data_IF_620703218884
#
_entry.id   IF_620703218884
#
_cell.length_a   1.000
_cell.length_b   1.000
_cell.length_c   1.000
_cell.angle_alpha   90.00
_cell.angle_beta   90.00
_cell.angle_gamma   90.00
#
_symmetry.space_group_name_H-M   'P 1'
#
loop_
_entity.id
_entity.type
_entity.pdbx_description
1 polymer ?
#
# COMPACT_ATOMS: atom_id res chain seq x y z
N UNK A 1 -38.05 -31.40 -24.88
CA UNK A 1 -39.00 -31.43 -23.49
C UNK A 1 -38.69 -31.29 -22.34
N UNK A 2 -38.62 -30.14 -21.55
CA UNK A 2 -37.85 -30.19 -19.93
C UNK A 2 -38.48 -31.22 -19.13
N UNK A 3 -37.08 -32.57 -18.46
CA UNK A 3 -37.76 -32.80 -17.52
C UNK A 3 -37.25 -32.54 -16.63
N UNK A 4 -38.08 -31.72 -15.19
CA UNK A 4 -37.98 -30.58 -14.13
C UNK A 4 -38.17 -32.41 -13.07
N UNK A 5 -37.05 -32.66 -12.64
CA UNK A 5 -36.50 -32.79 -11.47
C UNK A 5 -36.74 -32.42 -10.00
N UNK A 6 -38.06 -32.44 -9.66
CA UNK A 6 -38.15 -31.97 -8.27
C UNK A 6 -37.68 -32.25 -6.96
N UNK A 7 -36.65 -31.63 -6.90
CA UNK A 7 -36.01 -31.65 -5.43
C UNK A 7 -36.78 -30.96 -4.57
N UNK A 8 -37.31 -30.99 -3.57
CA UNK A 8 -38.44 -30.19 -2.25
C UNK A 8 -37.81 -28.88 -1.95
N UNK A 9 -38.25 -27.19 -2.46
CA UNK A 9 -37.37 -26.65 -1.34
C UNK A 9 -37.36 -25.07 -2.03
N UNK A 10 -36.64 -24.91 -3.33
CA UNK A 10 -36.11 -23.84 -3.45
C UNK A 10 -35.70 -24.00 -5.44
N UNK A 11 -37.00 -22.94 -5.98
CA UNK A 11 -36.49 -23.10 -7.48
C UNK A 11 -35.76 -22.04 -7.98
N UNK A 12 -34.57 -22.02 -7.47
CA UNK A 12 -33.57 -20.98 -8.16
C UNK A 12 -33.30 -21.22 -9.50
N UNK A 13 -33.95 -19.99 -10.26
CA UNK A 13 -33.80 -19.94 -11.28
C UNK A 13 -32.44 -20.25 -12.11
N UNK A 14 -32.18 -20.13 -13.07
CA UNK A 14 -30.77 -20.64 -14.00
C UNK A 14 -30.38 -19.02 -13.68
N UNK A 15 -31.15 -17.65 -13.78
CA UNK A 15 -30.31 -16.46 -13.00
C UNK A 15 -30.04 -16.71 -11.62
N UNK A 16 -30.77 -16.61 -10.89
CA UNK A 16 -30.27 -17.11 -9.62
C UNK A 16 -29.40 -18.04 -9.12
N UNK A 17 -28.75 -19.03 -10.04
CA UNK A 17 -27.67 -19.95 -9.97
C UNK A 17 -26.67 -19.35 -10.83
N UNK A 18 -26.99 -18.45 -11.61
CA UNK A 18 -25.97 -17.42 -12.21
C UNK A 18 -25.32 -16.37 -11.60
N UNK A 19 -26.10 -15.50 -11.05
CA UNK A 19 -25.96 -14.70 -9.97
C UNK A 19 -25.32 -15.49 -8.89
N UNK A 20 -25.59 -15.97 -8.24
CA UNK A 20 -24.87 -16.80 -7.00
C UNK A 20 -23.21 -17.17 -7.46
N UNK A 21 -22.96 -17.99 -8.88
CA UNK A 21 -21.58 -18.07 -9.25
C UNK A 21 -21.21 -16.81 -9.74
N UNK A 22 -21.70 -15.71 -10.08
CA UNK A 22 -20.82 -14.59 -10.44
C UNK A 22 -20.57 -14.27 -9.00
N UNK A 23 -21.45 -13.91 -8.26
CA UNK A 23 -20.99 -13.61 -7.01
C UNK A 23 -19.84 -13.98 -5.77
N UNK A 24 -20.11 -15.59 -6.46
CA UNK A 24 -18.81 -16.07 -5.65
C UNK A 24 -17.03 -15.71 -6.34
N UNK A 25 -17.41 -16.16 -7.44
CA UNK A 25 -16.70 -15.65 -8.45
C UNK A 25 -15.59 -14.20 -8.14
N UNK A 26 -16.49 -13.42 -8.01
CA UNK A 26 -15.94 -11.73 -7.69
C UNK A 26 -15.41 -12.01 -6.31
N UNK A 27 -15.91 -12.67 -5.48
CA UNK A 27 -15.36 -13.21 -4.14
C UNK A 27 -13.84 -13.63 -4.31
N UNK A 28 -13.85 -14.49 -5.04
CA UNK A 28 -12.83 -15.23 -5.14
C UNK A 28 -11.70 -14.30 -5.86
N UNK A 29 -12.18 -13.64 -6.33
CA UNK A 29 -10.82 -13.13 -7.39
C UNK A 29 -10.46 -11.80 -7.00
N UNK A 30 -11.48 -11.39 -5.55
CA UNK A 30 -10.95 -9.86 -5.38
C UNK A 30 -10.38 -10.12 -4.03
N UNK A 31 -9.93 -11.05 -3.23
CA UNK A 31 -9.63 -11.46 -1.48
C UNK A 31 -8.14 -11.84 -1.50
N UNK A 32 -7.03 -11.29 -1.19
CA UNK A 32 -6.04 -11.52 -0.57
C UNK A 32 -6.12 -12.85 -0.04
N UNK A 33 -6.03 -13.94 0.61
CA UNK A 33 -6.90 -14.92 1.61
C UNK A 33 -7.17 -14.37 2.55
N UNK A 34 -8.77 -13.81 2.11
CA UNK A 34 -9.51 -13.37 2.65
C UNK A 34 -9.83 -11.65 3.33
N UNK A 35 -8.69 -11.01 3.00
CA UNK A 35 -8.95 -9.95 3.23
C UNK A 35 -9.87 -8.94 1.93
N UNK A 36 -10.25 -7.90 2.82
CA UNK A 36 -10.90 -7.08 1.95
C UNK A 36 -10.28 -5.60 1.84
N UNK A 37 -10.36 -5.55 0.30
CA UNK A 37 -9.84 -4.32 -0.20
C UNK A 37 -10.98 -3.06 0.08
N UNK A 38 -9.87 -2.00 0.92
CA UNK A 38 -10.50 -1.10 1.60
C UNK A 38 -10.95 -0.74 2.97
N UNK A 39 -11.06 -2.14 3.30
CA UNK A 39 -11.36 -2.39 4.75
C UNK A 39 -9.75 -2.74 5.40
N UNK A 40 -9.21 -3.86 4.67
CA UNK A 40 -7.87 -4.69 5.50
C UNK A 40 -6.60 -4.01 5.05
N UNK A 41 -6.69 -3.59 4.40
CA UNK A 41 -5.80 -2.29 3.26
C UNK A 41 -6.23 -1.60 1.88
N UNK A 42 -5.11 -0.44 2.02
CA UNK A 42 -5.47 0.93 1.30
C UNK A 42 -5.40 0.26 -0.27
N UNK A 43 -6.40 1.00 -1.20
CA UNK A 43 -6.71 0.91 -2.46
C UNK A 43 -6.51 1.89 -3.65
N UNK A 44 -5.59 2.63 -2.70
CA UNK A 44 -5.10 4.14 -3.69
C UNK A 44 -4.69 3.46 -5.25
N UNK A 45 -4.82 3.88 -6.13
CA UNK A 45 -4.44 3.84 -7.93
C UNK A 45 -3.46 5.10 -8.01
N UNK A 46 -3.80 5.86 -7.36
CA UNK A 46 -2.66 7.45 -7.78
C UNK A 46 -2.39 7.85 -6.43
N UNK A 47 -1.65 8.63 -6.17
CA UNK A 47 -0.62 9.62 -5.20
C UNK A 47 -2.07 10.45 -4.74
N UNK A 48 -3.08 10.94 -3.89
CA UNK A 48 -3.83 11.75 -2.95
C UNK A 48 -2.90 12.96 -3.43
N UNK A 49 -3.71 14.09 -3.71
CA UNK A 49 -3.82 15.61 -3.32
C UNK A 49 -3.95 16.14 -2.09
N UNK A 50 -2.80 17.09 -1.31
CA UNK A 50 -2.88 17.47 -0.11
C UNK A 50 -3.15 16.34 1.08
N UNK A 51 -2.06 15.84 0.89
CA UNK A 51 -1.24 14.96 1.78
C UNK A 51 -0.53 15.63 2.54
N UNK A 52 -0.36 15.76 4.14
CA UNK A 52 0.42 16.37 5.24
C UNK A 52 1.43 16.26 5.24
N UNK A 53 2.22 15.36 4.65
CA UNK A 53 3.83 15.01 4.68
C UNK A 53 4.19 16.07 3.73
N UNK A 54 5.67 16.64 4.26
CA UNK A 54 6.85 17.09 3.79
C UNK A 54 8.10 16.68 4.01
N UNK A 55 8.98 17.19 3.32
CA UNK A 55 10.42 16.60 3.52
C UNK A 55 11.40 18.13 3.81
N UNK A 56 10.97 19.08 4.41
CA UNK A 56 11.43 20.11 4.81
C UNK A 56 11.94 19.85 6.43
N UNK A 57 11.41 18.83 7.33
CA UNK A 57 11.85 18.89 8.61
C UNK A 57 12.62 17.18 8.49
N UNK A 58 12.90 16.90 7.05
CA UNK A 58 13.05 15.53 7.04
C UNK A 58 14.53 15.35 6.84
N UNK A 59 15.78 14.60 6.86
CA UNK A 59 16.77 13.84 5.94
C UNK A 59 16.67 13.37 5.04
N UNK A 60 17.33 13.44 4.01
CA UNK A 60 17.31 12.76 2.67
C UNK A 60 17.00 11.25 2.97
N UNK A 61 15.92 10.96 2.23
CA UNK A 61 15.44 9.25 2.56
C UNK A 61 14.27 8.75 2.07
N UNK A 62 14.36 7.47 2.79
CA UNK A 62 12.67 7.18 2.04
C UNK A 62 11.58 7.15 3.26
N UNK A 63 10.51 7.92 3.23
CA UNK A 63 9.39 8.06 4.46
C UNK A 63 8.20 7.18 4.01
N UNK A 64 7.27 6.02 5.06
CA UNK A 64 6.24 5.64 4.68
C UNK A 64 5.43 6.72 5.23
N UNK A 65 4.07 7.22 4.65
CA UNK A 65 2.98 7.74 4.97
C UNK A 65 1.80 7.42 5.52
N UNK A 66 1.53 7.56 6.75
CA UNK A 66 1.02 6.76 8.00
C UNK A 66 -0.88 7.62 7.01
N UNK A 67 -0.70 8.62 6.68
CA UNK A 67 -2.03 9.21 6.28
C UNK A 67 -2.87 8.39 5.43
N UNK A 68 -2.45 7.30 4.36
CA UNK A 68 -2.86 6.72 3.08
C UNK A 68 -2.27 5.32 3.84
N UNK A 69 -2.41 4.92 4.51
CA UNK A 69 -2.26 3.58 5.37
C UNK A 69 -0.81 2.82 5.02
N UNK A 70 0.02 3.51 4.50
CA UNK A 70 1.45 3.69 4.12
C UNK A 70 1.46 2.75 2.86
N UNK A 71 0.37 3.29 2.10
CA UNK A 71 0.05 2.99 0.19
C UNK A 71 1.21 3.63 -0.78
N UNK A 72 1.00 5.13 -0.08
CA UNK A 72 1.99 6.04 -0.34
C UNK A 72 3.66 5.87 0.28
N UNK A 73 4.78 6.32 -0.29
CA UNK A 73 5.98 6.65 0.68
C UNK A 73 6.46 7.70 -0.41
N UNK A 74 6.96 8.37 0.41
CA UNK A 74 8.23 9.69 0.23
C UNK A 74 9.14 9.74 -0.19
N UNK A 75 10.19 9.85 -0.99
CA UNK A 75 11.27 10.06 -1.33
C UNK A 75 11.72 11.51 -1.25
N UNK A 76 12.50 12.24 -0.12
CA UNK A 76 13.39 13.20 0.24
C UNK A 76 14.59 12.92 -0.57
N UNK A 77 15.18 13.76 -1.65
CA UNK A 77 16.37 13.85 -2.16
C UNK A 77 17.08 15.42 -1.99
N UNK A 78 18.48 15.70 -1.54
CA UNK A 78 19.08 17.06 -1.31
C UNK A 78 18.97 17.28 -2.49
N UNK A 79 18.30 18.87 -2.36
CA UNK A 79 18.04 19.77 -3.76
C UNK A 79 18.75 20.89 -3.03
N UNK A 80 18.74 22.23 -4.26
CA UNK A 80 19.04 23.59 -4.01
C UNK A 80 17.90 24.33 -3.10
N UNK A 81 18.18 24.58 -2.06
CA UNK A 81 17.39 25.46 -1.07
C UNK A 81 16.37 24.23 -0.21
N UNK A 82 16.46 23.04 -0.06
CA UNK A 82 16.17 21.91 1.07
C UNK A 82 15.93 20.82 0.04
N UNK A 83 15.40 20.03 0.66
CA UNK A 83 14.89 18.53 -0.03
C UNK A 83 13.76 18.57 -0.76
N UNK A 84 13.67 18.04 -2.07
CA UNK A 84 13.39 17.65 -3.25
C UNK A 84 12.21 16.46 -3.05
N UNK A 85 10.49 16.34 -2.89
CA UNK A 85 9.96 15.35 -2.78
C UNK A 85 9.62 14.80 -3.76
N UNK A 86 10.10 13.53 -3.74
CA UNK A 86 9.00 12.64 -4.80
C UNK A 86 7.86 11.60 -3.90
N UNK A 87 6.75 11.39 -4.25
CA UNK A 87 6.04 10.38 -4.14
C UNK A 87 6.01 9.14 -4.70
N UNK A 88 5.60 8.18 -4.30
CA UNK A 88 5.26 6.80 -5.34
C UNK A 88 4.03 5.82 -3.97
N UNK A 89 3.46 5.09 -5.12
CA UNK A 89 2.56 4.04 -4.57
C UNK A 89 3.11 2.85 -5.20
N UNK A 90 2.74 2.00 -3.54
CA UNK A 90 2.97 0.39 -3.42
C UNK A 90 1.56 0.27 -4.47
N UNK A 91 2.17 -1.45 -4.82
CA UNK A 91 1.09 -1.85 -5.58
C UNK A 91 -0.03 -2.69 -5.04
N UNK A 92 -1.36 -3.08 -5.20
CA UNK A 92 -2.14 -3.63 -4.78
C UNK A 92 -1.60 -4.52 -3.32
N UNK A 93 -2.42 -4.52 -2.34
CA UNK A 93 -2.47 -5.39 -1.17
C UNK A 93 -0.77 -5.36 -0.41
N UNK A 94 0.02 -4.10 -1.20
CA UNK A 94 1.21 -4.01 -0.20
C UNK A 94 1.44 -2.22 0.08
N UNK A 95 2.17 -2.62 1.16
CA UNK A 95 2.38 -1.06 1.64
C UNK A 95 3.70 -1.35 2.53
N UNK A 96 4.32 0.15 2.27
CA UNK A 96 5.64 0.11 2.30
C UNK A 96 6.09 0.47 3.75
N UNK A 97 7.17 -0.58 3.74
CA UNK A 97 7.61 -0.86 5.11
C UNK A 97 9.23 -0.12 5.28
N UNK A 98 8.73 0.69 6.22
CA UNK A 98 9.58 1.94 6.75
C UNK A 98 11.14 1.29 6.85
N UNK A 99 10.72 0.12 8.03
CA UNK A 99 12.21 -0.61 8.47
C UNK A 99 13.38 -1.46 7.24
N UNK A 100 12.61 -1.83 6.51
CA UNK A 100 13.17 -2.16 4.92
C UNK A 100 13.37 -1.65 3.62
N UNK A 101 12.92 -0.46 3.91
CA UNK A 101 12.24 0.63 2.54
C UNK A 101 11.95 0.16 1.56
N UNK A 102 10.88 -1.35 1.23
CA UNK A 102 10.46 -1.89 0.30
C UNK A 102 8.81 -2.30 0.78
N UNK A 103 8.08 -1.97 -0.16
CA UNK A 103 6.81 -2.59 -0.14
C UNK A 103 6.67 -3.94 0.39
N UNK A 104 6.00 -4.10 1.11
CA UNK A 104 5.79 -5.59 1.58
C UNK A 104 4.28 -5.87 1.75
N UNK A 105 3.74 -6.62 1.85
CA UNK A 105 2.30 -7.03 2.39
C UNK A 105 1.67 -6.63 3.61
N UNK A 106 0.49 -5.78 3.50
CA UNK A 106 0.16 -4.89 4.59
C UNK A 106 0.36 -5.15 5.81
N UNK A 107 -0.30 -6.73 5.82
CA UNK A 107 -0.47 -7.69 7.10
C UNK A 107 1.02 -7.79 7.87
N UNK A 108 2.75 -7.36 7.55
CA UNK A 108 3.89 -7.39 7.38
C UNK A 108 4.38 -5.89 8.25
N UNK A 109 3.65 -5.24 8.02
CA UNK A 109 3.76 -3.81 8.19
C UNK A 109 3.02 -3.16 9.33
N UNK A 110 3.57 -2.96 9.88
CA UNK A 110 3.20 -1.84 11.07
C UNK A 110 3.12 -0.75 10.99
N UNK A 111 2.29 0.10 10.50
CA UNK A 111 2.12 1.34 9.41
C UNK A 111 1.96 2.13 10.46
N UNK A 112 0.62 2.45 11.60
CA UNK A 112 1.00 3.33 12.63
C UNK A 112 2.03 3.86 13.29
N UNK A 113 2.79 2.89 13.70
CA UNK A 113 4.52 2.83 14.12
C UNK A 113 5.36 3.31 13.16
N UNK A 114 5.02 3.31 11.91
CA UNK A 114 6.71 3.49 10.82
C UNK A 114 7.22 4.55 10.91
N UNK A 115 6.84 5.67 11.54
CA UNK A 115 7.53 7.04 11.82
C UNK A 115 8.90 6.39 12.74
N UNK A 116 8.20 5.71 14.01
CA UNK A 116 9.16 5.47 14.41
C UNK A 116 10.88 4.64 14.43
N UNK A 117 10.55 4.34 12.96
CA UNK A 117 11.61 3.67 11.89
C UNK A 117 12.18 5.08 11.54
N UNK A 118 11.75 5.47 10.70
CA UNK A 118 12.14 6.60 10.23
C UNK A 118 13.93 7.08 10.71
N UNK A 119 14.59 7.12 11.60
CA UNK A 119 15.97 7.18 12.10
C UNK A 119 17.10 5.82 10.94
N UNK A 120 16.13 5.07 10.26
CA UNK A 120 17.03 3.68 9.37
C UNK A 120 17.77 4.67 8.40
N UNK A 121 17.01 6.02 7.66
CA UNK A 121 17.01 6.78 6.43
C UNK A 121 19.09 7.26 6.92
N UNK A 122 19.39 7.39 8.20
CA UNK A 122 20.74 7.92 8.87
C UNK A 122 21.63 6.36 8.00
N UNK A 123 21.52 5.77 7.17
CA UNK A 123 22.91 5.18 6.53
C UNK A 123 22.95 5.67 5.11
N UNK A 124 21.37 6.61 4.90
CA UNK A 124 22.12 6.46 3.21
C UNK A 124 22.23 7.91 2.96
N UNK A 125 22.89 7.96 1.35
CA UNK A 125 23.48 9.15 1.31
C UNK A 125 25.17 9.52 2.06
N UNK A 126 25.34 8.25 1.88
CA UNK A 126 27.04 8.23 2.40
C UNK A 126 27.83 7.89 1.72
N UNK A 127 29.04 8.24 1.71
CA UNK A 127 30.27 7.30 0.74
C UNK A 127 30.77 6.16 1.65
N UNK A 128 31.92 5.60 0.64
CA UNK A 128 32.52 4.32 1.61
C UNK A 128 32.92 4.92 2.89
N UNK A 129 33.22 6.27 3.14
CA UNK A 129 33.94 6.46 4.36
C UNK A 129 33.31 7.07 5.35
N UNK A 130 31.47 6.75 5.00
CA UNK A 130 30.68 7.19 5.69
C UNK A 130 30.21 8.96 5.89
N UNK A 131 30.93 9.84 4.90
CA UNK A 131 30.82 11.37 4.73
C UNK A 131 29.11 11.33 3.87
N UNK A 132 28.56 12.42 4.35
CA UNK A 132 27.31 12.26 3.03
C UNK A 132 27.53 13.41 2.50
N UNK A 133 27.14 12.23 1.08
CA UNK A 133 26.94 12.85 0.01
C UNK A 133 26.49 14.10 -0.35
N UNK A 134 27.69 15.15 -1.20
CA UNK A 134 26.86 16.25 -1.26
C UNK A 134 26.90 16.98 -0.10
N UNK A 135 27.54 16.84 0.92
CA UNK A 135 27.45 17.77 2.07
C UNK A 135 26.39 17.43 3.02
N UNK A 136 25.13 17.10 2.23
CA UNK A 136 23.66 17.30 2.81
C UNK A 136 23.13 15.88 4.18
N UNK A 137 22.66 16.55 5.17
CA UNK A 137 22.51 15.34 5.81
C UNK A 137 21.29 16.01 6.29
#
# INVERSE_FOLDING_TARGET
>A
MMTSHRLCGLRLSWAGVLTVLLYLIDRSIAALDGYVPGEDYPIYTEVPQGLSFTCDDKIPGYYADPETMCQVWHWCVPGLGGNQMYSFLCGPGTVFNQRTRVCDYFYKVDCPNSQAYYSVNEDLYKDEAGNYINGKK
#
